data_IF_289502012224
#
_entry.id   IF_289502012224
#
_cell.length_a   1.000
_cell.length_b   1.000
_cell.length_c   1.000
_cell.angle_alpha   90.00
_cell.angle_beta   90.00
_cell.angle_gamma   90.00
#
_symmetry.space_group_name_H-M   'P 1'
#
loop_
_entity.id
_entity.type
_entity.pdbx_description
1 polymer ?
#
# COMPACT_ATOMS: atom_id res chain seq x y z
N UNK A 1 -7.14 25.92 16.91
CA UNK A 1 -7.10 24.56 17.87
C UNK A 1 -5.78 23.42 17.73
N UNK A 2 -5.08 22.98 18.43
CA UNK A 2 -4.38 21.97 18.23
C UNK A 2 -4.69 20.79 18.75
N UNK A 3 -4.38 19.41 17.99
CA UNK A 3 -4.46 18.15 18.17
C UNK A 3 -3.52 17.34 17.15
N UNK A 4 -3.48 16.10 18.03
CA UNK A 4 -2.17 14.98 17.52
C UNK A 4 -3.11 13.07 17.60
N UNK A 5 -2.65 12.62 16.70
CA UNK A 5 -3.25 11.10 17.12
C UNK A 5 -2.62 10.43 15.47
N UNK A 6 -3.90 9.61 15.20
CA UNK A 6 -3.81 8.67 14.30
C UNK A 6 -4.73 8.64 13.11
N UNK A 7 -4.83 8.77 11.91
CA UNK A 7 -5.90 8.23 10.91
C UNK A 7 -5.63 6.65 10.60
N UNK A 8 -6.83 5.76 10.74
CA UNK A 8 -6.36 4.55 10.15
C UNK A 8 -8.00 4.89 8.61
N UNK A 9 -7.22 4.34 7.81
CA UNK A 9 -8.36 3.84 6.49
C UNK A 9 -8.14 2.80 6.20
N UNK A 10 -9.76 2.26 5.70
CA UNK A 10 -10.65 0.60 5.79
C UNK A 10 -11.18 1.09 4.55
N UNK A 11 -11.03 -0.18 3.78
CA UNK A 11 -12.48 -0.28 2.82
C UNK A 11 -13.71 -0.37 3.07
N UNK A 12 -14.51 0.08 3.00
CA UNK A 12 -16.05 -0.31 3.05
C UNK A 12 -16.40 -1.59 1.89
N UNK A 13 -17.59 -2.53 2.18
CA UNK A 13 -17.62 -3.51 1.48
C UNK A 13 -17.64 -3.61 -0.04
N UNK A 14 -18.08 -1.82 -0.59
CA UNK A 14 -18.19 -1.66 -1.93
C UNK A 14 -16.86 -0.91 -1.99
N UNK A 15 -15.18 -1.24 -1.63
CA UNK A 15 -14.37 -0.46 -1.48
C UNK A 15 -14.32 1.19 -1.29
N UNK A 16 -15.16 1.43 -0.92
CA UNK A 16 -15.01 3.29 -0.61
C UNK A 16 -14.14 3.16 0.61
N UNK A 17 -13.42 4.39 0.62
CA UNK A 17 -12.50 4.87 1.66
C UNK A 17 -13.12 4.93 2.96
N UNK A 18 -12.78 4.35 4.17
CA UNK A 18 -13.47 4.90 5.42
C UNK A 18 -12.36 5.61 6.23
N UNK A 19 -12.72 6.26 7.13
CA UNK A 19 -11.85 6.89 8.04
C UNK A 19 -12.08 6.48 9.55
N UNK A 20 -10.93 5.46 10.44
CA UNK A 20 -11.05 6.09 11.53
C UNK A 20 -10.02 6.90 12.37
N UNK A 21 -10.31 8.00 12.82
CA UNK A 21 -9.57 8.70 13.77
C UNK A 21 -9.53 8.34 15.54
N UNK A 22 -8.20 8.55 15.84
CA UNK A 22 -8.02 8.28 17.25
C UNK A 22 -7.06 9.73 17.47
N UNK A 23 -7.81 10.57 18.31
CA UNK A 23 -7.45 11.77 18.47
C UNK A 23 -7.49 12.70 20.02
N UNK A 24 -6.35 12.87 20.04
CA UNK A 24 -5.46 13.41 21.25
C UNK A 24 -5.90 15.44 21.61
N UNK A 25 -6.57 16.05 22.06
CA UNK A 25 -7.20 17.40 22.05
C UNK A 25 -7.53 17.91 23.56
N UNK A 26 -6.93 18.71 24.15
CA UNK A 26 -7.69 19.47 25.17
C UNK A 26 -8.73 19.49 25.47
N UNK A 27 -9.52 19.42 27.02
CA UNK A 27 -10.91 19.00 26.91
C UNK A 27 -12.09 20.54 26.76
N UNK A 28 -11.41 21.72 26.78
CA UNK A 28 -12.15 23.12 26.25
C UNK A 28 -12.12 22.82 24.52
N UNK A 29 -11.18 21.96 23.69
CA UNK A 29 -11.22 22.39 22.41
C UNK A 29 -12.00 20.91 21.65
N UNK A 30 -12.09 20.34 22.55
CA UNK A 30 -13.36 18.86 21.83
C UNK A 30 -14.28 19.27 21.10
N UNK A 31 -15.35 20.04 21.64
CA UNK A 31 -16.77 20.43 21.31
C UNK A 31 -15.98 20.95 19.64
N UNK A 32 -15.17 22.15 19.63
CA UNK A 32 -14.81 22.79 18.39
C UNK A 32 -14.39 22.09 17.66
N UNK A 33 -13.34 21.24 17.81
CA UNK A 33 -12.74 19.72 17.00
C UNK A 33 -13.67 19.25 16.38
N UNK A 34 -14.61 18.18 16.92
CA UNK A 34 -15.66 17.81 16.31
C UNK A 34 -16.87 18.12 15.49
N UNK A 35 -17.22 19.45 15.95
CA UNK A 35 -17.93 20.17 15.10
C UNK A 35 -17.29 20.54 13.75
N UNK A 36 -16.10 20.67 13.65
CA UNK A 36 -15.42 21.23 12.20
C UNK A 36 -14.91 19.66 11.79
N UNK A 37 -14.82 18.57 12.55
CA UNK A 37 -14.59 17.50 11.44
C UNK A 37 -16.05 16.93 11.04
N UNK A 38 -17.26 16.94 12.01
CA UNK A 38 -18.61 16.53 11.15
C UNK A 38 -19.07 17.42 9.49
N UNK A 39 -18.63 18.84 10.25
CA UNK A 39 -18.77 19.96 9.02
C UNK A 39 -18.05 19.55 8.16
N UNK A 40 -16.61 19.38 8.06
CA UNK A 40 -15.87 18.26 6.82
C UNK A 40 -16.38 17.21 6.29
N UNK A 41 -16.98 16.22 7.27
CA UNK A 41 -17.07 14.79 6.31
C UNK A 41 -18.49 14.89 6.02
N UNK A 42 -19.72 15.65 6.42
CA UNK A 42 -21.12 15.70 5.96
C UNK A 42 -21.12 16.66 4.78
N UNK A 43 -20.04 17.46 4.20
CA UNK A 43 -19.77 18.71 3.21
C UNK A 43 -20.67 18.08 1.93
N UNK A 44 -20.37 17.36 1.41
CA UNK A 44 -20.88 16.62 0.02
C UNK A 44 -22.47 15.97 0.28
N UNK A 45 -22.58 15.41 1.31
CA UNK A 45 -24.12 14.64 1.15
C UNK A 45 -24.86 15.38 2.20
N UNK A 46 -24.45 16.87 2.31
CA UNK A 46 -25.10 17.55 3.30
C UNK A 46 -26.80 17.74 2.95
N UNK A 47 -27.22 17.48 2.12
CA UNK A 47 -28.64 17.77 1.85
C UNK A 47 -29.27 16.41 1.90
N UNK A 48 -28.72 15.59 1.78
CA UNK A 48 -29.37 14.23 1.73
C UNK A 48 -29.65 13.66 3.38
N UNK A 49 -28.44 13.87 4.35
CA UNK A 49 -28.62 13.78 5.23
C UNK A 49 -29.76 14.24 5.99
N UNK A 50 -29.94 15.24 5.61
CA UNK A 50 -31.12 16.17 6.71
C UNK A 50 -30.51 16.41 8.01
N UNK A 51 -31.24 16.12 8.77
CA UNK A 51 -30.59 16.00 10.53
C UNK A 51 -29.82 14.67 10.74
N UNK A 52 -30.14 14.02 10.15
CA UNK A 52 -29.33 12.46 10.70
C UNK A 52 -28.11 12.70 9.97
N UNK A 53 -27.15 13.17 10.83
CA UNK A 53 -25.67 13.04 10.27
C UNK A 53 -24.67 11.84 10.41
N UNK A 54 -25.12 10.89 11.25
CA UNK A 54 -24.84 9.77 11.93
C UNK A 54 -24.00 8.76 10.81
N UNK A 55 -24.83 8.64 9.71
CA UNK A 55 -24.19 7.95 8.65
C UNK A 55 -22.38 8.75 7.95
N UNK A 56 -22.36 9.36 8.12
CA UNK A 56 -21.24 9.86 7.64
C UNK A 56 -20.10 10.34 8.79
N UNK A 57 -20.90 10.43 10.09
CA UNK A 57 -19.78 10.97 10.96
C UNK A 57 -20.34 10.47 12.36
N UNK A 58 -20.12 9.48 13.07
CA UNK A 58 -20.11 9.93 14.62
C UNK A 58 -18.43 9.55 15.29
N UNK A 59 -18.47 10.24 16.14
CA UNK A 59 -17.82 10.63 17.51
C UNK A 59 -17.84 9.99 19.15
N UNK A 60 -17.50 9.27 19.30
CA UNK A 60 -17.12 8.91 20.74
C UNK A 60 -15.99 9.27 21.62
N UNK A 61 -16.22 9.38 23.12
CA UNK A 61 -14.95 9.70 23.82
C UNK A 61 -14.69 8.06 24.40
N UNK A 62 -13.31 8.30 24.08
CA UNK A 62 -12.76 6.93 25.11
C UNK A 62 -12.68 7.28 26.05
N UNK A 63 -13.53 5.60 26.39
CA UNK A 63 -13.56 5.56 28.01
C UNK A 63 -12.88 4.39 28.44
N UNK A 64 -11.99 4.47 29.54
CA UNK A 64 -11.16 3.22 30.08
C UNK A 64 -11.58 1.77 30.02
N UNK A 65 -13.54 1.89 30.14
CA UNK A 65 -13.74 0.57 30.34
C UNK A 65 -14.06 -0.09 29.01
N UNK A 66 -14.26 0.72 27.65
CA UNK A 66 -14.15 0.55 26.18
C UNK A 66 -12.73 -0.12 25.69
N UNK A 67 -12.02 0.23 26.62
CA UNK A 67 -10.51 -0.07 26.29
C UNK A 67 -9.80 1.66 26.08
N UNK A 68 -8.54 1.52 26.02
CA UNK A 68 -7.06 1.84 25.79
C UNK A 68 -7.65 2.38 24.54
N UNK A 69 -6.48 4.02 24.13
CA UNK A 69 -6.22 4.47 22.62
C UNK A 69 -4.86 3.44 21.97
N UNK A 70 -4.38 2.95 22.70
CA UNK A 70 -3.36 1.45 22.65
C UNK A 70 -4.25 0.19 22.14
N UNK A 71 -4.95 -0.01 22.91
CA UNK A 71 -5.75 -1.21 22.19
C UNK A 71 -6.84 -0.77 21.14
N UNK A 72 -7.07 0.11 21.19
CA UNK A 72 -7.70 0.77 19.46
C UNK A 72 -7.22 0.91 18.54
N UNK A 73 -5.61 1.06 18.36
CA UNK A 73 -4.59 1.21 16.96
C UNK A 73 -4.55 -0.30 17.24
N UNK A 74 -3.96 -1.19 18.08
CA UNK A 74 -3.80 -2.62 18.05
C UNK A 74 -4.68 -3.51 17.11
N UNK A 75 -5.79 -2.98 17.50
CA UNK A 75 -7.26 -3.77 16.99
C UNK A 75 -7.08 -3.23 15.70
N UNK A 76 -6.58 -2.38 15.26
CA UNK A 76 -6.59 -1.59 13.54
C UNK A 76 -5.15 -1.80 12.76
N UNK A 77 -4.28 -2.23 13.60
CA UNK A 77 -3.12 -2.75 12.80
C UNK A 77 -3.38 -3.94 12.29
N UNK A 78 -3.70 -4.92 13.58
CA UNK A 78 -4.05 -6.30 13.95
C UNK A 78 -5.42 -7.10 12.31
N UNK A 79 -6.01 -5.98 12.31
CA UNK A 79 -6.95 -6.14 10.73
C UNK A 79 -6.48 -5.85 9.76
N UNK A 80 -5.36 -5.34 9.93
CA UNK A 80 -5.15 -4.50 8.58
C UNK A 80 -3.98 -5.04 7.46
N UNK A 81 -2.87 -5.56 8.94
CA UNK A 81 -1.34 -5.54 8.32
C UNK A 81 -1.78 -7.54 8.55
N UNK A 82 -1.45 -7.82 9.52
CA UNK A 82 -0.61 -9.08 9.49
C UNK A 82 -1.63 -10.17 9.65
N UNK A 83 -3.12 -10.01 10.06
CA UNK A 83 -3.78 -11.01 10.32
C UNK A 83 -3.63 -12.18 11.56
N UNK A 84 -2.19 -11.94 11.87
CA UNK A 84 -1.23 -13.33 12.87
C UNK A 84 -2.03 -13.30 13.73
N UNK A 85 -2.36 -14.45 14.59
CA UNK A 85 -2.97 -14.65 15.76
C UNK A 85 -4.55 -14.76 15.24
N UNK A 86 -5.06 -14.19 13.85
CA UNK A 86 -6.47 -14.15 13.70
C UNK A 86 -6.99 -15.00 12.44
N UNK A 87 -6.00 -15.79 12.29
CA UNK A 87 -6.19 -17.41 11.55
C UNK A 87 -7.09 -18.25 10.89
N UNK A 88 -7.65 -18.48 12.35
CA UNK A 88 -9.08 -19.08 12.79
C UNK A 88 -10.03 -18.20 13.39
N UNK A 89 -9.97 -17.05 13.20
CA UNK A 89 -11.60 -16.35 13.46
C UNK A 89 -12.02 -15.98 12.06
N UNK A 90 -13.08 -16.26 12.07
CA UNK A 90 -14.04 -15.43 11.40
C UNK A 90 -14.72 -14.70 11.42
N UNK A 91 -14.85 -13.43 10.41
CA UNK A 91 -15.31 -12.26 10.38
C UNK A 91 -17.43 -12.30 10.77
N UNK A 92 -17.69 -12.00 11.68
CA UNK A 92 -19.16 -11.91 12.26
C UNK A 92 -20.00 -11.06 10.82
N UNK A 93 -19.66 -10.30 10.70
CA UNK A 93 -19.88 -9.46 9.33
C UNK A 93 -19.88 -10.58 7.81
N UNK A 94 -18.84 -10.93 7.60
CA UNK A 94 -18.63 -11.45 6.26
C UNK A 94 -18.27 -13.19 6.06
N UNK A 95 -18.50 -13.37 7.25
CA UNK A 95 -17.94 -14.65 7.26
C UNK A 95 -17.20 -15.16 6.28
N UNK A 96 -16.02 -14.63 6.32
CA UNK A 96 -14.56 -14.51 5.56
C UNK A 96 -13.36 -14.50 6.93
N UNK A 97 -12.43 -15.51 6.90
CA UNK A 97 -11.21 -15.26 7.18
C UNK A 97 -10.69 -13.50 7.45
N UNK A 98 -10.46 -13.80 9.09
CA UNK A 98 -9.75 -12.15 9.40
C UNK A 98 -8.35 -12.02 8.43
N UNK A 99 -7.79 -13.05 8.00
CA UNK A 99 -6.51 -13.60 7.15
C UNK A 99 -6.96 -12.95 5.66
N UNK A 100 -7.69 -13.36 4.95
CA UNK A 100 -8.12 -13.07 3.93
C UNK A 100 -8.24 -11.58 3.82
N UNK A 101 -9.16 -11.01 5.04
CA UNK A 101 -9.83 -9.50 5.03
C UNK A 101 -8.46 -8.48 5.05
N UNK A 102 -7.30 -9.08 6.07
CA UNK A 102 -6.13 -8.54 5.84
C UNK A 102 -5.12 -8.38 4.37
N UNK A 103 -5.52 -9.27 4.20
CA UNK A 103 -4.72 -9.74 2.60
C UNK A 103 -5.37 -8.73 1.53
N UNK A 104 -7.19 -8.69 1.59
CA UNK A 104 -7.33 -7.80 0.93
C UNK A 104 -7.53 -6.36 0.99
N UNK A 105 -7.29 -5.68 1.85
CA UNK A 105 -7.05 -4.75 2.62
C UNK A 105 -5.98 -3.76 2.33
N UNK A 106 -4.74 -4.72 2.50
CA UNK A 106 -3.57 -4.25 1.65
C UNK A 106 -3.19 -4.24 0.46
N UNK A 107 -4.77 -4.82 -0.28
CA UNK A 107 -4.32 -5.09 -1.90
C UNK A 107 -4.96 -4.34 -2.42
N UNK A 108 -6.24 -3.62 -1.56
CA UNK A 108 -6.97 -2.25 -1.74
C UNK A 108 -6.05 -0.79 -1.67
N UNK A 109 -5.19 -0.68 -0.52
CA UNK A 109 -4.81 -0.15 0.06
C UNK A 109 -3.58 0.56 -1.16
N UNK A 110 -2.70 -0.85 -1.28
CA UNK A 110 -1.82 -1.28 -2.74
C UNK A 110 -2.27 -0.40 -3.75
N UNK A 111 -3.79 -0.88 -4.40
CA UNK A 111 -4.29 0.03 -5.39
C UNK A 111 -4.57 0.90 -6.04
N UNK A 112 -4.98 1.51 -4.77
CA UNK A 112 -5.27 3.20 -4.41
C UNK A 112 -4.30 3.84 -4.26
N UNK A 113 -3.28 3.35 -4.14
CA UNK A 113 -2.35 4.21 -3.27
C UNK A 113 -2.64 4.82 -1.81
N UNK A 114 -3.65 4.39 -1.09
CA UNK A 114 -4.12 5.16 0.14
C UNK A 114 -2.95 4.83 1.26
N UNK A 115 -2.74 5.40 1.81
CA UNK A 115 -1.87 5.07 3.22
C UNK A 115 -2.94 4.87 3.97
N UNK A 116 -2.68 3.62 4.71
CA UNK A 116 -3.49 2.73 5.92
C UNK A 116 -3.20 3.87 7.10
N UNK A 117 -2.25 4.31 7.45
CA UNK A 117 -1.82 4.43 8.77
C UNK A 117 -1.26 5.88 8.58
N UNK A 118 -1.63 6.76 8.71
CA UNK A 118 -1.40 8.07 9.21
C UNK A 118 -1.43 8.87 10.23
N UNK A 119 -0.06 9.33 11.22
CA UNK A 119 0.02 10.07 12.03
C UNK A 119 -0.01 11.12 12.19
N UNK A 120 -0.74 12.02 12.91
CA UNK A 120 -0.46 13.63 12.68
C UNK A 120 -0.21 14.51 14.05
N UNK A 121 0.26 15.47 14.36
CA UNK A 121 0.93 16.25 15.12
C UNK A 121 1.89 15.62 16.04
N UNK A 122 2.79 14.75 15.38
CA UNK A 122 3.71 14.13 16.14
C UNK A 122 4.88 14.50 15.30
N UNK A 123 6.57 13.88 15.91
CA UNK A 123 7.81 14.04 14.66
C UNK A 123 7.73 12.57 13.95
N UNK A 124 8.37 13.33 12.39
CA UNK A 124 8.16 12.15 11.36
C UNK A 124 8.79 10.67 11.40
N UNK A 125 8.65 9.53 11.57
CA UNK A 125 8.78 8.26 11.53
C UNK A 125 10.00 8.25 10.39
N UNK A 126 10.39 8.85 9.37
CA UNK A 126 10.86 8.55 8.32
C UNK A 126 12.10 8.87 8.88
N UNK A 127 12.30 10.36 9.48
CA UNK A 127 13.40 10.85 10.51
C UNK A 127 13.81 10.25 11.70
N UNK A 128 13.07 9.59 12.23
CA UNK A 128 13.57 8.28 13.32
C UNK A 128 13.56 6.99 12.68
N UNK A 129 13.85 6.32 11.35
CA UNK A 129 14.70 5.47 10.89
C UNK A 129 15.53 6.42 10.30
N UNK A 130 15.66 7.48 9.95
CA UNK A 130 17.12 7.44 9.57
C UNK A 130 18.33 7.41 10.47
N UNK A 131 17.80 8.49 11.68
CA UNK A 131 18.33 7.95 12.97
C UNK A 131 19.19 6.99 13.83
N UNK A 132 17.99 5.46 13.40
CA UNK A 132 18.47 4.51 13.35
C UNK A 132 19.28 4.16 12.68
N UNK A 133 19.37 4.44 11.78
CA UNK A 133 20.17 3.60 10.22
C UNK A 133 21.64 4.49 10.36
N UNK A 134 21.87 5.60 11.11
CA UNK A 134 22.82 6.83 11.35
C UNK A 134 23.59 5.78 12.78
N UNK A 135 22.99 5.59 13.71
CA UNK A 135 23.16 4.84 14.78
C UNK A 135 24.09 3.98 14.24
N UNK A 136 23.10 2.95 13.88
CA UNK A 136 23.86 1.63 13.34
C UNK A 136 25.33 1.70 12.52
N UNK A 137 25.05 2.64 11.68
CA UNK A 137 26.45 2.86 10.71
C UNK A 137 27.70 3.64 12.12
N UNK A 138 27.22 4.18 12.74
CA UNK A 138 28.57 4.94 13.05
C UNK A 138 28.81 3.35 14.22
N UNK A 139 28.05 2.98 14.58
CA UNK A 139 28.41 1.45 15.73
C UNK A 139 29.44 0.46 14.60
N UNK A 140 29.19 0.39 13.29
CA UNK A 140 30.13 -0.55 12.65
C UNK A 140 31.50 -0.04 12.36
N UNK A 141 31.32 1.47 12.27
CA UNK A 141 32.39 2.26 11.92
C UNK A 141 33.38 2.34 13.12
N UNK A 142 33.14 2.89 14.00
CA UNK A 142 33.67 2.69 15.51
C UNK A 142 34.33 1.94 16.39
N UNK A 143 33.59 0.92 16.51
CA UNK A 143 34.14 -0.41 17.45
C UNK A 143 33.43 -0.43 18.43
N UNK A 144 34.32 -0.83 19.40
CA UNK A 144 33.76 -0.94 20.96
C UNK A 144 34.07 0.32 21.56
N UNK A 145 33.01 1.76 21.04
CA UNK A 145 32.58 2.69 22.12
C UNK A 145 32.37 2.57 22.98
N UNK A 146 32.76 3.14 24.10
CA UNK A 146 31.56 3.10 25.15
C UNK A 146 30.27 3.11 25.37
N UNK A 147 29.30 2.74 26.04
CA UNK A 147 27.95 2.73 25.93
C UNK A 147 28.16 4.25 26.16
N UNK A 148 27.29 5.10 25.63
CA UNK A 148 26.56 6.36 25.58
C UNK A 148 27.51 7.52 25.35
N UNK A 149 28.67 6.53 24.51
CA UNK A 149 29.56 7.64 23.67
C UNK A 149 28.35 8.69 22.72
N UNK A 150 28.69 10.11 23.01
CA UNK A 150 28.30 11.06 21.52
C UNK A 150 28.33 10.49 20.27
N UNK A 151 27.59 10.08 19.61
CA UNK A 151 27.30 10.02 18.00
C UNK A 151 27.98 11.61 17.36
N UNK A 152 26.79 12.25 17.72
CA UNK A 152 26.51 13.91 17.27
C UNK A 152 27.04 14.67 18.16
N UNK A 153 28.07 15.81 17.36
CA UNK A 153 28.87 16.93 18.45
C UNK A 153 28.30 17.55 18.98
N UNK A 154 26.86 17.44 18.62
CA UNK A 154 25.65 18.49 18.90
C UNK A 154 24.69 17.97 20.44
N UNK A 155 24.65 18.11 21.42
CA UNK A 155 24.44 17.41 22.37
C UNK A 155 22.76 16.94 22.24
N UNK A 156 22.43 18.18 22.07
CA UNK A 156 20.65 17.92 21.78
C UNK A 156 20.23 16.98 20.54
N UNK A 157 21.16 17.28 19.42
CA UNK A 157 20.85 16.36 18.18
C UNK A 157 21.25 14.99 18.58
N UNK A 158 21.94 14.48 19.77
CA UNK A 158 22.82 13.41 20.03
C UNK A 158 21.69 12.67 21.02
N UNK A 159 20.85 14.04 21.67
CA UNK A 159 19.52 12.64 22.27
C UNK A 159 18.80 12.81 22.02
N UNK A 160 18.58 13.22 20.77
CA UNK A 160 17.29 12.70 19.87
C UNK A 160 18.11 11.67 18.76
N UNK A 161 19.31 11.54 18.75
CA UNK A 161 19.56 10.16 17.55
C UNK A 161 19.56 8.91 19.10
N UNK A 162 20.16 9.31 20.44
CA UNK A 162 20.28 8.47 20.97
C UNK A 162 18.55 7.31 21.78
N UNK A 163 18.01 8.48 21.53
CA UNK A 163 16.17 8.35 21.88
C UNK A 163 15.73 7.01 20.35
N UNK A 164 16.03 7.44 19.25
CA UNK A 164 16.10 6.81 18.14
C UNK A 164 16.36 5.30 18.35
N UNK A 165 17.85 5.58 18.43
CA UNK A 165 18.83 3.90 18.70
C UNK A 165 17.96 3.28 19.74
N UNK A 166 17.85 4.08 20.80
CA UNK A 166 17.51 2.56 22.09
C UNK A 166 15.82 2.60 21.52
N UNK A 167 15.21 2.74 20.58
CA UNK A 167 13.87 2.62 20.16
C UNK A 167 12.74 3.12 20.89
N UNK A 168 13.14 4.31 21.62
CA UNK A 168 12.41 4.86 22.80
C UNK A 168 11.47 6.32 21.77
N UNK A 169 10.66 5.83 20.96
CA UNK A 169 9.70 6.75 20.12
C UNK A 169 9.39 7.70 21.00
N UNK A 170 8.64 7.61 22.52
CA UNK A 170 8.07 8.69 23.15
C UNK A 170 9.48 9.67 23.58
N UNK A 171 10.47 9.16 23.86
CA UNK A 171 11.46 10.05 24.04
C UNK A 171 12.23 10.72 22.97
N UNK A 172 12.15 10.12 21.79
CA UNK A 172 12.28 10.74 19.99
C UNK A 172 11.38 12.30 20.04
N UNK A 173 10.35 11.98 20.91
CA UNK A 173 9.24 12.81 20.20
C UNK A 173 9.54 14.07 21.48
N UNK A 174 9.79 13.76 22.53
CA UNK A 174 10.20 15.04 23.58
C UNK A 174 11.18 15.72 23.40
N UNK A 175 12.20 14.86 22.26
CA UNK A 175 13.78 15.29 22.32
C UNK A 175 13.31 16.53 21.03
N UNK A 176 12.64 16.15 20.67
CA UNK A 176 12.16 16.64 19.25
C UNK A 176 11.44 18.49 19.76
N UNK A 177 11.05 18.27 21.06
CA UNK A 177 10.31 19.43 21.56
C UNK A 177 8.96 18.89 21.60
N UNK A 178 8.20 18.03 21.69
CA UNK A 178 7.38 17.62 21.79
C UNK A 178 6.38 17.27 20.57
N UNK A 179 5.03 16.94 21.15
CA UNK A 179 3.90 17.26 20.25
C UNK A 179 3.29 17.77 19.69
N UNK A 180 2.81 18.14 18.58
CA UNK A 180 1.94 19.34 18.11
C UNK A 180 3.24 20.38 17.23
N UNK A 181 4.61 20.27 17.68
CA UNK A 181 5.24 20.94 17.14
C UNK A 181 5.55 21.33 15.77
N UNK A 182 5.43 22.69 15.48
CA UNK A 182 5.54 22.61 13.72
C UNK A 182 6.37 22.36 13.01
N UNK A 183 6.52 21.62 11.70
CA UNK A 183 7.49 21.05 10.82
C UNK A 183 8.41 21.59 10.64
N UNK A 184 8.69 22.90 10.54
CA UNK A 184 10.13 24.32 10.69
C UNK A 184 10.35 24.11 12.18
N UNK A 185 10.29 23.68 13.23
CA UNK A 185 10.58 23.75 14.43
C UNK A 185 11.27 22.48 14.97
N UNK A 186 11.17 21.10 14.02
CA UNK A 186 11.88 20.10 13.96
C UNK A 186 13.41 20.21 14.62
N UNK A 187 14.02 19.86 15.26
CA UNK A 187 15.41 19.92 15.36
C UNK A 187 15.86 18.68 14.65
N UNK A 188 15.27 17.87 13.87
CA UNK A 188 15.80 16.79 13.09
C UNK A 188 14.75 16.60 12.18
N UNK A 189 15.20 16.75 10.80
CA UNK A 189 14.01 16.26 9.72
C UNK A 189 15.00 15.22 8.61
N UNK A 190 14.01 14.36 7.82
CA UNK A 190 14.64 13.68 6.60
C UNK A 190 15.02 14.99 5.26
N UNK A 191 16.66 14.70 5.15
CA UNK A 191 16.93 15.30 4.21
C UNK A 191 16.46 14.47 2.59
N UNK A 192 16.43 15.53 2.01
CA UNK A 192 16.02 15.15 0.52
C UNK A 192 16.73 15.67 -0.20
N UNK A 193 17.19 14.68 -1.54
CA UNK A 193 17.75 15.39 -2.60
C UNK A 193 17.15 14.44 -3.42
N UNK A 194 17.43 15.26 -4.89
CA UNK A 194 17.28 14.47 -6.60
C UNK A 194 17.99 13.61 -6.48
N UNK A 195 17.23 12.57 -7.41
CA UNK A 195 18.20 11.09 -8.34
C UNK A 195 18.94 12.77 -9.33
N UNK A 196 20.46 11.60 -9.27
CA UNK A 196 21.28 12.06 -10.55
C UNK A 196 20.87 11.30 -11.41
N UNK A 197 20.51 10.00 -11.39
CA UNK A 197 19.68 9.55 -12.20
C UNK A 197 18.37 9.72 -13.04
N UNK A 198 18.05 9.97 -14.27
CA UNK A 198 16.27 10.22 -14.45
C UNK A 198 16.07 8.50 -13.83
N UNK A 199 14.73 8.26 -13.59
CA UNK A 199 13.95 7.03 -13.75
C UNK A 199 13.70 6.44 -15.25
N UNK A 200 12.78 5.60 -15.23
CA UNK A 200 12.34 4.76 -16.61
C UNK A 200 11.76 6.02 -17.58
N UNK A 201 11.51 7.26 -16.66
CA UNK A 201 10.42 7.81 -17.78
C UNK A 201 10.96 9.57 -18.15
N UNK A 202 12.62 9.37 -17.74
CA UNK A 202 12.86 10.46 -17.56
C UNK A 202 12.95 11.17 -16.77
N UNK A 203 12.17 10.92 -15.50
CA UNK A 203 12.37 12.74 -14.52
C UNK A 203 12.96 11.86 -13.58
N UNK A 204 13.28 12.69 -12.79
CA UNK A 204 14.94 12.75 -11.75
C UNK A 204 13.69 12.63 -10.39
N UNK A 205 13.63 11.81 -9.75
CA UNK A 205 12.70 11.46 -8.63
C UNK A 205 12.98 11.88 -7.40
N UNK A 206 12.72 12.60 -6.75
CA UNK A 206 13.00 12.74 -4.88
C UNK A 206 13.54 11.53 -4.12
N UNK A 207 15.22 11.35 -4.01
CA UNK A 207 15.48 10.13 -2.81
C UNK A 207 15.73 10.84 -1.34
N UNK A 208 15.48 10.16 -0.35
CA UNK A 208 16.00 10.17 1.22
C UNK A 208 17.48 10.15 1.29
N UNK A 209 18.08 11.84 1.30
CA UNK A 209 19.48 11.63 1.15
C UNK A 209 20.13 11.28 3.13
N UNK A 210 19.43 11.55 3.84
CA UNK A 210 19.42 11.18 5.00
C UNK A 210 19.01 12.49 6.45
N UNK A 211 19.78 12.90 7.13
CA UNK A 211 19.10 13.47 8.21
C UNK A 211 19.53 14.73 8.01
N UNK A 212 18.76 16.18 8.26
CA UNK A 212 18.48 17.52 7.90
C UNK A 212 18.94 18.17 9.53
N UNK A 213 19.44 18.89 10.01
CA UNK A 213 19.09 19.61 11.23
C UNK A 213 19.32 21.06 10.90
N UNK A 214 18.69 21.75 11.03
CA UNK A 214 18.74 23.42 11.30
C UNK A 214 19.53 24.01 12.44
N UNK A 215 19.75 23.32 12.86
CA UNK A 215 21.10 23.68 14.11
C UNK A 215 22.81 23.44 13.28
N UNK A 216 22.77 22.48 12.51
CA UNK A 216 24.21 22.01 12.18
C UNK A 216 23.51 22.62 10.49
N UNK A 217 24.18 23.42 10.19
CA UNK A 217 24.23 23.73 8.84
C UNK A 217 25.18 22.93 7.92
N UNK A 218 23.93 21.79 7.82
CA UNK A 218 24.39 20.65 7.01
C UNK A 218 23.59 19.26 6.58
N UNK A 219 23.17 18.85 5.94
CA UNK A 219 22.87 17.09 5.64
C UNK A 219 24.10 16.21 6.20
N UNK A 220 23.50 14.97 6.70
CA UNK A 220 24.40 13.90 6.86
C UNK A 220 23.41 12.71 6.18
N UNK A 221 24.70 12.62 5.34
CA UNK A 221 24.51 11.57 3.99
C UNK A 221 23.95 10.20 5.08
N UNK A 222 22.96 9.56 5.44
CA UNK A 222 22.64 8.22 5.80
C UNK A 222 22.73 7.00 4.57
N UNK A 223 22.62 7.41 3.24
CA UNK A 223 22.63 6.21 2.42
C UNK A 223 23.66 6.72 1.02
N UNK A 224 24.77 6.63 1.77
CA UNK A 224 26.29 6.50 0.55
C UNK A 224 26.32 5.71 -0.85
N UNK A 225 25.40 4.55 -0.15
CA UNK A 225 25.63 3.17 -0.81
C UNK A 225 24.91 3.40 -2.20
N UNK A 226 25.57 3.48 -3.39
CA UNK A 226 24.50 3.11 -4.59
C UNK A 226 24.21 1.84 -5.08
N UNK A 227 23.18 0.98 -5.03
CA UNK A 227 22.89 -0.04 -5.45
C UNK A 227 22.22 0.13 -6.75
N UNK A 228 23.58 -0.51 -7.70
CA UNK A 228 22.61 -0.83 -9.23
C UNK A 228 22.60 -2.46 -8.91
N UNK A 229 20.71 -2.41 -9.89
CA UNK A 229 20.41 -3.97 -10.26
C UNK A 229 21.39 -4.46 -11.68
N UNK A 230 21.97 -5.69 -10.90
CA UNK A 230 23.00 -6.11 -12.36
C UNK A 230 22.13 -7.32 -12.47
N UNK A 231 22.08 -8.03 -13.33
CA UNK A 231 21.85 -9.09 -13.28
C UNK A 231 22.78 -10.11 -12.49
N UNK A 232 22.24 -10.94 -12.40
CA UNK A 232 23.01 -12.50 -11.33
C UNK A 232 24.01 -12.63 -12.60
N UNK A 233 25.28 -12.63 -11.95
CA UNK A 233 26.38 -13.40 -12.98
C UNK A 233 25.84 -14.88 -12.80
N UNK A 234 25.39 -15.90 -13.23
CA UNK A 234 25.48 -17.08 -13.15
C UNK A 234 26.52 -17.60 -13.54
N UNK A 235 27.73 -18.15 -12.76
CA UNK A 235 28.42 -18.92 -13.50
C UNK A 235 27.94 -20.35 -13.06
N UNK A 236 27.11 -20.66 -14.58
CA UNK A 236 26.57 -21.76 -15.00
C UNK A 236 27.29 -22.20 -15.76
N UNK A 237 28.60 -23.18 -15.71
CA UNK A 237 28.30 -24.54 -16.65
C UNK A 237 26.83 -24.61 -17.22
N UNK A 238 26.78 -23.76 -18.51
CA UNK A 238 25.60 -24.22 -19.07
C UNK A 238 25.26 -25.45 -18.92
N UNK A 239 23.58 -25.58 -18.05
CA UNK A 239 23.20 -26.43 -18.07
C UNK A 239 22.39 -26.79 -19.15
N UNK A 240 22.60 -27.99 -19.92
CA UNK A 240 21.95 -28.24 -21.13
C UNK A 240 20.74 -27.45 -21.03
N UNK A 241 20.27 -26.52 -21.96
CA UNK A 241 19.07 -25.74 -22.04
C UNK A 241 17.95 -26.92 -22.54
N UNK A 242 16.80 -27.72 -21.53
CA UNK A 242 15.63 -28.90 -22.03
C UNK A 242 15.54 -27.74 -23.31
N UNK A 243 15.31 -28.50 -24.84
CA UNK A 243 14.58 -27.60 -25.74
C UNK A 243 13.01 -27.94 -25.47
N UNK A 244 12.56 -27.87 -24.17
CA UNK A 244 10.94 -27.94 -24.16
C UNK A 244 10.55 -26.09 -24.20
N UNK A 245 9.08 -26.08 -24.57
CA UNK A 245 9.14 -24.74 -24.91
C UNK A 245 8.75 -23.87 -23.72
N UNK A 246 9.64 -22.89 -23.85
CA UNK A 246 9.74 -21.28 -22.49
C UNK A 246 8.90 -21.03 -21.52
N UNK A 247 9.80 -21.32 -20.82
CA UNK A 247 9.15 -20.85 -19.38
C UNK A 247 8.61 -19.08 -18.79
N UNK A 248 7.69 -18.62 -18.60
CA UNK A 248 6.83 -17.48 -18.78
C UNK A 248 7.65 -16.60 -17.58
N UNK A 249 7.89 -15.56 -18.08
CA UNK A 249 8.66 -14.41 -16.70
C UNK A 249 7.77 -13.74 -15.27
N UNK A 250 6.18 -14.31 -15.88
CA UNK A 250 5.61 -13.79 -14.56
C UNK A 250 5.03 -14.66 -13.69
N UNK A 251 5.01 -14.52 -12.44
CA UNK A 251 4.44 -15.73 -11.40
C UNK A 251 3.48 -16.28 -11.26
N UNK A 252 2.29 -15.85 -12.14
CA UNK A 252 1.10 -16.72 -12.67
C UNK A 252 1.51 -18.06 -13.35
N UNK A 253 1.44 -19.28 -12.39
CA UNK A 253 0.94 -20.30 -13.52
C UNK A 253 -0.33 -20.51 -13.97
N UNK A 254 -0.51 -20.10 -15.29
CA UNK A 254 -1.64 -20.48 -15.57
C UNK A 254 -1.96 -21.36 -17.13
N UNK A 255 -0.87 -22.24 -17.22
CA UNK A 255 -1.20 -23.07 -18.39
C UNK A 255 -1.57 -24.61 -17.29
N UNK A 256 -3.16 -24.99 -17.93
CA UNK A 256 -2.64 -26.53 -17.43
C UNK A 256 -1.97 -27.30 -18.75
N UNK A 257 -1.78 -29.05 -18.01
CA UNK A 257 -0.78 -29.35 -19.51
C UNK A 257 -1.55 -29.63 -20.42
N UNK A 258 -1.33 -29.73 -21.54
CA UNK A 258 -2.18 -30.11 -22.60
C UNK A 258 -1.90 -31.45 -22.51
N UNK A 259 -2.85 -32.26 -22.08
CA UNK A 259 -3.21 -33.61 -22.20
C UNK A 259 -2.91 -34.02 -24.08
N UNK A 260 -2.03 -34.73 -24.41
CA UNK A 260 -2.06 -35.46 -25.60
C UNK A 260 -3.55 -35.75 -25.85
N UNK A 261 -4.16 -34.85 -26.83
CA UNK A 261 -5.18 -36.34 -27.44
C UNK A 261 -4.64 -36.90 -28.78
N UNK A 262 -4.99 -38.06 -28.11
CA UNK A 262 -4.80 -39.06 -29.42
C UNK A 262 -6.30 -38.49 -30.62
N UNK A 263 -5.62 -38.60 -31.89
CA UNK A 263 -6.88 -38.21 -33.16
C UNK A 263 -7.98 -39.81 -32.64
N UNK A 264 -9.26 -39.43 -32.35
CA UNK A 264 -9.97 -39.94 -32.24
C UNK A 264 -11.03 -38.94 -33.13
N UNK A 265 -11.12 -40.07 -34.48
CA UNK A 265 -12.32 -39.05 -35.81
C UNK A 265 -13.05 -39.26 -35.38
N UNK A 266 -13.99 -38.69 -35.15
CA UNK A 266 -15.63 -38.27 -35.23
C UNK A 266 -16.10 -37.67 -35.87
N UNK A 267 -17.12 -37.85 -36.77
CA UNK A 267 -17.53 -36.80 -37.83
C UNK A 267 -18.34 -35.89 -36.87
N UNK A 268 -17.71 -34.42 -37.76
CA UNK A 268 -18.09 -33.18 -37.38
C UNK A 268 -19.93 -32.78 -37.94
N UNK A 269 -20.55 -32.81 -37.25
CA UNK A 269 -21.64 -32.46 -38.06
C UNK A 269 -21.98 -31.00 -38.50
N UNK A 270 -23.13 -30.68 -39.93
CA UNK A 270 -22.61 -29.39 -40.54
C UNK A 270 -23.87 -28.39 -40.24
N UNK A 271 -22.76 -27.47 -39.75
CA UNK A 271 -23.40 -26.45 -38.67
C UNK A 271 -24.24 -25.17 -39.66
N UNK A 272 -23.77 -25.38 -40.67
CA UNK A 272 -24.58 -24.63 -41.80
C UNK A 272 -26.39 -24.99 -42.03
N UNK A 273 -26.51 -25.76 -41.82
CA UNK A 273 -27.90 -26.25 -42.00
C UNK A 273 -28.68 -26.55 -40.94
N UNK A 274 -28.08 -26.29 -39.45
CA UNK A 274 -29.08 -26.28 -38.21
C UNK A 274 -30.27 -25.15 -38.18
N UNK A 275 -31.30 -24.95 -37.66
CA UNK A 275 -32.00 -24.02 -37.10
C UNK A 275 -31.80 -23.53 -35.83
N UNK A 276 -32.24 -22.08 -35.70
CA UNK A 276 -31.47 -21.34 -34.39
C UNK A 276 -31.53 -22.56 -32.86
N UNK A 277 -33.04 -22.84 -32.83
CA UNK A 277 -33.38 -23.84 -31.70
C UNK A 277 -32.29 -24.76 -31.20
N UNK A 278 -32.35 -25.50 -32.83
CA UNK A 278 -31.19 -26.99 -32.51
C UNK A 278 -30.14 -26.51 -32.28
N UNK A 279 -29.62 -24.68 -32.85
CA UNK A 279 -28.10 -24.87 -32.56
C UNK A 279 -27.97 -24.55 -30.95
N UNK A 280 -28.73 -23.79 -31.21
CA UNK A 280 -29.15 -23.51 -28.98
C UNK A 280 -29.03 -24.94 -28.54
N UNK A 281 -29.57 -25.57 -28.65
CA UNK A 281 -29.62 -27.15 -27.66
C UNK A 281 -28.48 -28.01 -28.02
N UNK A 282 -27.62 -27.82 -29.30
CA UNK A 282 -26.18 -28.81 -29.39
C UNK A 282 -25.02 -27.66 -28.51
N UNK A 283 -25.18 -26.32 -28.08
CA UNK A 283 -24.58 -25.89 -27.98
C UNK A 283 -24.71 -25.93 -26.41
N UNK A 284 -25.78 -25.88 -26.04
CA UNK A 284 -26.31 -26.39 -24.53
C UNK A 284 -25.58 -27.77 -23.80
N UNK A 285 -25.50 -28.94 -24.60
CA UNK A 285 -25.52 -30.46 -24.29
C UNK A 285 -24.09 -30.66 -24.59
N UNK A 286 -23.17 -29.78 -25.35
CA UNK A 286 -22.15 -30.10 -25.93
C UNK A 286 -21.26 -30.18 -24.21
N UNK A 287 -20.36 -30.74 -24.16
CA UNK A 287 -19.33 -31.35 -23.03
C UNK A 287 -18.03 -30.32 -23.01
N UNK A 288 -17.91 -29.87 -22.05
CA UNK A 288 -16.52 -28.85 -20.86
C UNK A 288 -15.32 -28.93 -22.42
N UNK A 289 -15.06 -30.16 -22.76
CA UNK A 289 -13.90 -29.91 -23.73
C UNK A 289 -14.21 -29.72 -24.88
N UNK A 290 -15.60 -29.99 -25.43
CA UNK A 290 -16.07 -29.56 -26.98
C UNK A 290 -16.21 -28.15 -26.53
N UNK A 291 -16.67 -27.57 -26.06
CA UNK A 291 -16.89 -26.03 -26.31
C UNK A 291 -15.58 -24.71 -26.34
N UNK A 292 -14.45 -25.98 -25.28
CA UNK A 292 -12.94 -24.95 -25.03
C UNK A 292 -12.35 -25.49 -26.57
N UNK A 293 -12.93 -26.43 -27.42
CA UNK A 293 -12.17 -26.34 -28.52
C UNK A 293 -12.85 -25.38 -29.75
N UNK A 294 -14.10 -25.33 -29.42
CA UNK A 294 -15.02 -24.38 -30.41
C UNK A 294 -14.73 -23.17 -30.08
N UNK A 295 -14.46 -22.56 -28.81
CA UNK A 295 -14.08 -21.42 -28.32
C UNK A 295 -12.87 -21.23 -29.30
N UNK A 296 -11.69 -21.90 -28.96
CA UNK A 296 -10.42 -22.11 -30.12
C UNK A 296 -10.36 -21.71 -31.41
N UNK A 297 -11.76 -22.56 -32.32
CA UNK A 297 -11.30 -22.27 -33.47
C UNK A 297 -11.98 -21.21 -33.83
N UNK A 298 -13.22 -20.51 -32.64
CA UNK A 298 -13.44 -19.32 -32.86
C UNK A 298 -12.46 -18.26 -33.17
N UNK A 299 -11.78 -18.35 -31.80
CA UNK A 299 -10.66 -17.35 -31.93
C UNK A 299 -9.69 -17.30 -33.30
N UNK A 300 -9.61 -18.43 -33.98
CA UNK A 300 -8.57 -17.96 -35.02
C UNK A 300 -9.61 -17.44 -36.30
N UNK A 301 -10.89 -17.79 -36.22
CA UNK A 301 -11.78 -17.10 -36.89
C UNK A 301 -11.28 -15.07 -36.85
N UNK A 302 -10.48 -14.45 -37.64
CA UNK A 302 -10.06 -13.31 -37.89
C UNK A 302 -12.03 -12.39 -38.06
N UNK A 303 -12.30 -11.38 -37.24
CA UNK A 303 -13.52 -10.77 -37.61
C UNK A 303 -13.29 -10.04 -38.65
N UNK A 304 -14.40 -9.99 -39.85
CA UNK A 304 -13.99 -8.48 -40.68
C UNK A 304 -14.34 -7.29 -40.36
N UNK A 305 -13.22 -6.71 -40.50
CA UNK A 305 -12.76 -5.08 -39.83
C UNK A 305 -14.36 -4.54 -40.44
N UNK A 306 -14.91 -3.71 -39.85
CA UNK A 306 -16.08 -2.56 -40.08
C UNK A 306 -15.16 -1.73 -40.64
N UNK A 307 -15.48 -1.07 -41.85
CA UNK A 307 -15.12 0.30 -42.59
C UNK A 307 -15.46 1.47 -41.78
N UNK A 308 -14.57 1.98 -41.31
CA UNK A 308 -14.40 3.01 -40.04
C UNK A 308 -14.80 4.30 -41.26
N UNK A 309 -15.72 5.15 -40.80
CA UNK A 309 -15.98 6.59 -41.64
C UNK A 309 -15.05 7.31 -41.18
N UNK A 310 -14.40 7.82 -42.18
CA UNK A 310 -13.52 9.53 -42.38
C UNK A 310 -14.31 10.55 -41.95
N UNK A 311 -14.27 11.27 -40.62
CA UNK A 311 -14.63 12.42 -40.32
C UNK A 311 -13.61 12.99 -41.04
N UNK A 312 -13.67 13.90 -42.44
CA UNK A 312 -13.08 14.74 -43.09
C UNK A 312 -13.54 16.48 -41.99
N UNK A 313 -12.88 17.00 -41.69
CA UNK A 313 -12.94 18.65 -40.53
C UNK A 313 -12.54 19.20 -41.79
N UNK A 314 -13.93 19.85 -42.10
CA UNK A 314 -13.51 21.52 -43.60
C UNK A 314 -13.10 22.14 -42.21
N UNK A 315 -11.71 23.01 -42.34
CA UNK A 315 -11.41 24.53 -42.52
C UNK A 315 -12.23 25.43 -43.37
N UNK A 316 -13.62 26.23 -42.30
CA UNK A 316 -14.02 27.22 -43.41
C UNK A 316 -14.31 28.10 -41.77
#
# INVERSE_FOLDING_TARGET
LRWYGVRVAEPHHDGTVHWHLLCFMRKKDRRSITALLRKFAIREDREELGTNTGPRFKSELINPRKGTPTSYIAKYISKNIDGRGLAKEISKETGRSLRDSAEHVCAWASLHRVQQFRFFGIPGRQAYRELRLLAGQAARVQGERKAGAPVLDNPRLDAVLAAADAGCFATYIMKQGGVLVPRKHHLVRTAYELNDEPSAYGDHGIRIYGIWSPIIEGKICTHAMKWKKVRKAVDVQEATADQGACAPWTRGNNCPPVENTNKSGGDLPDIKTMNEKELQDYLHNMGQKERRELTARLRLVKPKRKTVYKQNISEQ
#
